data_IF_859584120114
#
_entry.id   IF_859584120114
#
_cell.length_a   1.000
_cell.length_b   1.000
_cell.length_c   1.000
_cell.angle_alpha   90.00
_cell.angle_beta   90.00
_cell.angle_gamma   90.00
#
_symmetry.space_group_name_H-M   'P 1'
#
loop_
_entity.id
_entity.type
_entity.pdbx_description
1 polymer ?
#
# COMPACT_ATOMS: atom_id res chain seq x y z
N UNK A 1 16.06 -3.17 26.96
CA UNK A 1 15.35 -3.31 25.97
C UNK A 1 15.66 -3.34 24.53
N UNK A 2 15.08 -4.48 23.61
CA UNK A 2 14.67 -5.17 22.65
C UNK A 2 14.06 -4.68 21.84
N UNK A 3 14.98 -4.14 20.37
CA UNK A 3 13.69 -3.50 19.44
C UNK A 3 13.57 -4.48 17.89
N UNK A 4 12.32 -4.77 17.65
CA UNK A 4 12.42 -5.42 16.13
C UNK A 4 11.65 -4.43 15.32
N UNK A 5 12.32 -3.55 14.36
CA UNK A 5 12.23 -3.01 13.39
C UNK A 5 11.45 -3.72 12.20
N UNK A 6 11.63 -4.94 11.54
CA UNK A 6 11.14 -5.65 10.83
C UNK A 6 9.86 -5.84 10.09
N UNK A 7 9.21 -6.29 9.61
CA UNK A 7 8.24 -6.77 8.94
C UNK A 7 7.37 -7.96 9.66
N UNK A 8 7.97 -8.44 10.89
CA UNK A 8 7.27 -9.52 11.84
C UNK A 8 5.63 -9.43 11.86
N UNK A 9 5.15 -10.72 11.53
CA UNK A 9 3.84 -11.22 12.43
C UNK A 9 3.80 -10.86 13.87
N UNK A 10 2.65 -9.59 13.70
CA UNK A 10 2.18 -9.69 15.38
C UNK A 10 2.17 -10.68 16.70
N UNK A 11 1.89 -11.87 16.42
CA UNK A 11 1.64 -12.81 17.04
C UNK A 11 3.13 -13.56 17.38
N UNK A 12 4.43 -13.40 16.34
CA UNK A 12 5.75 -13.77 16.42
C UNK A 12 5.91 -12.53 17.61
N UNK A 13 5.48 -11.30 17.69
CA UNK A 13 5.88 -10.04 18.70
C UNK A 13 4.95 -10.45 19.91
N UNK A 14 4.26 -10.99 20.01
CA UNK A 14 3.55 -11.25 21.41
C UNK A 14 4.03 -12.72 21.62
N UNK A 15 4.60 -13.35 21.26
CA UNK A 15 4.80 -14.53 21.73
C UNK A 15 6.39 -14.36 22.03
N UNK A 16 7.48 -13.51 21.52
CA UNK A 16 8.63 -13.36 21.75
C UNK A 16 8.67 -12.47 22.86
N UNK A 17 7.35 -11.01 23.28
CA UNK A 17 7.35 -10.44 24.58
C UNK A 17 7.22 -11.26 25.46
N UNK A 18 6.26 -12.59 25.49
CA UNK A 18 6.00 -13.18 26.50
C UNK A 18 7.57 -13.86 27.22
N UNK A 19 7.70 -14.27 26.09
CA UNK A 19 9.17 -14.91 26.29
C UNK A 19 10.39 -13.86 27.23
N UNK A 20 10.49 -13.39 26.59
CA UNK A 20 11.13 -11.81 27.08
C UNK A 20 10.99 -11.64 28.52
N UNK A 21 9.74 -11.02 28.87
CA UNK A 21 9.49 -10.50 29.94
C UNK A 21 9.47 -11.16 30.89
N UNK A 22 9.63 -12.85 30.87
CA UNK A 22 9.75 -13.47 31.61
C UNK A 22 11.04 -13.53 32.10
N UNK A 23 12.09 -13.04 31.49
CA UNK A 23 13.68 -12.71 31.80
C UNK A 23 13.71 -11.67 31.93
N UNK A 24 13.16 -10.83 32.48
CA UNK A 24 13.35 -9.34 32.45
C UNK A 24 13.54 -8.26 31.57
N UNK A 25 13.59 -8.70 30.42
CA UNK A 25 14.10 -8.19 29.14
C UNK A 25 12.51 -7.42 28.31
N UNK A 26 12.38 -5.97 28.12
CA UNK A 26 11.38 -5.62 26.94
C UNK A 26 11.41 -6.14 26.21
N UNK A 27 10.43 -6.36 25.03
CA UNK A 27 10.56 -6.14 24.38
C UNK A 27 9.68 -5.27 23.15
N UNK A 28 9.63 -4.75 22.02
CA UNK A 28 9.39 -3.55 21.26
C UNK A 28 9.32 -4.07 20.31
N UNK A 29 8.11 -3.89 19.51
CA UNK A 29 7.70 -4.19 18.01
C UNK A 29 7.61 -3.03 17.38
N UNK A 30 8.14 -2.47 16.57
CA UNK A 30 7.92 -1.16 15.41
C UNK A 30 7.70 -1.23 14.21
N UNK A 31 6.89 -1.06 13.67
CA UNK A 31 6.55 -0.91 12.04
C UNK A 31 6.96 0.36 11.65
N UNK A 32 8.26 -0.10 10.44
CA UNK A 32 8.99 1.68 10.43
C UNK A 32 8.21 1.28 8.74
N UNK A 33 7.47 2.92 8.43
CA UNK A 33 7.26 2.51 6.53
C UNK A 33 8.28 3.90 6.32
N UNK A 34 8.16 4.07 4.77
CA UNK A 34 9.00 5.11 4.21
C UNK A 34 10.18 4.40 3.45
N UNK A 35 10.27 3.27 3.22
CA UNK A 35 11.30 2.43 2.21
C UNK A 35 13.00 3.39 2.57
N UNK A 36 13.73 2.87 1.55
CA UNK A 36 15.15 3.33 2.17
C UNK A 36 15.04 4.94 1.91
N UNK A 37 14.70 5.58 1.35
CA UNK A 37 14.83 7.08 1.98
C UNK A 37 13.90 7.83 2.91
N UNK A 38 12.84 7.04 2.94
CA UNK A 38 12.24 7.80 4.35
C UNK A 38 12.97 7.16 6.02
N UNK A 39 13.35 6.08 5.53
CA UNK A 39 14.29 5.56 7.12
C UNK A 39 15.84 6.08 7.28
N UNK A 40 16.03 7.04 6.14
CA UNK A 40 17.27 7.79 6.18
C UNK A 40 16.65 9.16 6.31
N UNK A 41 15.76 9.73 6.12
CA UNK A 41 15.23 11.44 6.40
C UNK A 41 13.93 11.86 7.29
N UNK A 42 13.40 10.34 7.68
CA UNK A 42 12.18 9.94 8.29
C UNK A 42 11.20 9.31 8.12
N UNK A 43 11.00 8.38 8.87
CA UNK A 43 10.18 7.18 8.57
C UNK A 43 8.80 7.35 9.43
N UNK A 44 7.73 6.37 9.01
CA UNK A 44 6.53 6.53 10.29
C UNK A 44 6.92 4.97 11.02
N UNK A 45 6.62 5.44 12.15
CA UNK A 45 6.88 4.63 13.20
C UNK A 45 5.73 3.76 13.92
N UNK A 46 5.14 2.76 13.87
CA UNK A 46 3.95 2.52 14.53
C UNK A 46 4.90 1.60 15.69
N UNK A 47 4.30 1.59 17.15
CA UNK A 47 5.51 1.18 18.23
C UNK A 47 4.10 0.36 19.05
N UNK A 48 4.27 -1.17 19.22
CA UNK A 48 3.93 -1.92 20.20
C UNK A 48 4.56 -2.40 21.02
N UNK A 49 4.28 -2.06 22.05
CA UNK A 49 5.35 -2.84 23.36
C UNK A 49 4.86 -2.27 24.63
N UNK A 50 5.83 -2.75 26.04
CA UNK A 50 5.57 -1.92 27.07
C UNK A 50 5.68 -0.49 27.60
N UNK A 51 4.73 0.36 27.92
CA UNK A 51 4.70 1.44 27.94
C UNK A 51 5.98 2.27 29.08
N UNK A 52 6.18 1.58 29.79
CA UNK A 52 7.39 1.80 30.54
C UNK A 52 8.98 1.93 29.50
N UNK A 53 8.62 0.89 28.60
CA UNK A 53 10.20 0.51 28.26
C UNK A 53 9.78 1.98 26.64
N UNK A 54 8.73 1.87 26.20
CA UNK A 54 8.58 2.88 25.74
C UNK A 54 8.84 4.21 25.92
N UNK A 55 8.50 4.77 27.05
CA UNK A 55 9.20 6.32 27.12
C UNK A 55 10.32 6.42 27.79
N UNK A 56 10.95 5.48 28.14
CA UNK A 56 12.71 5.87 28.10
C UNK A 56 13.23 5.78 26.68
N UNK A 57 12.71 4.91 25.39
CA UNK A 57 13.52 5.47 24.25
C UNK A 57 12.41 6.66 23.08
N UNK A 58 11.78 6.94 23.69
CA UNK A 58 10.50 7.37 22.96
C UNK A 58 11.36 8.98 22.13
N UNK A 59 12.02 9.48 22.90
CA UNK A 59 12.90 10.54 22.09
C UNK A 59 13.35 10.49 20.94
N UNK A 60 14.23 9.04 21.14
CA UNK A 60 15.47 8.63 19.73
C UNK A 60 14.16 8.21 18.55
N UNK A 61 12.81 7.49 19.23
CA UNK A 61 11.52 7.50 18.10
C UNK A 61 10.98 8.07 17.35
N UNK A 62 10.76 9.67 18.31
CA UNK A 62 10.52 10.92 17.84
C UNK A 62 11.00 11.61 16.88
N UNK A 63 12.50 12.08 17.57
CA UNK A 63 13.97 12.56 16.64
C UNK A 63 14.18 12.05 15.24
N UNK A 64 13.95 11.03 15.11
CA UNK A 64 14.24 10.10 13.74
C UNK A 64 12.86 9.91 13.15
N UNK A 65 11.56 10.38 13.34
CA UNK A 65 10.60 9.94 12.87
C UNK A 65 10.49 11.06 11.78
N UNK A 66 9.36 10.72 10.28
CA UNK A 66 9.10 12.09 10.20
C UNK A 66 7.96 12.91 10.74
N UNK A 67 8.05 14.51 10.12
CA UNK A 67 7.53 15.41 10.92
C UNK A 67 6.41 15.81 9.48
N UNK A 68 4.89 16.07 10.33
CA UNK A 68 3.89 16.58 9.65
C UNK A 68 3.41 17.63 10.66
N UNK A 69 3.31 19.42 10.12
CA UNK A 69 2.67 20.26 10.96
C UNK A 69 3.36 20.14 12.74
N UNK A 70 4.91 19.95 12.86
CA UNK A 70 5.07 20.04 14.61
C UNK A 70 4.48 18.37 15.08
N UNK A 71 4.18 17.67 14.13
CA UNK A 71 3.82 16.24 14.66
C UNK A 71 4.78 14.87 14.21
N UNK A 72 5.35 14.15 15.56
CA UNK A 72 6.04 13.58 14.81
C UNK A 72 5.05 12.39 14.23
N UNK A 73 5.63 11.22 13.68
CA UNK A 73 4.61 10.19 12.63
C UNK A 73 5.26 9.02 13.39
N UNK A 74 5.47 9.29 14.64
CA UNK A 74 5.85 8.19 15.81
C UNK A 74 4.66 8.13 16.62
N UNK A 75 4.32 6.96 17.18
CA UNK A 75 2.92 6.47 18.18
C UNK A 75 3.42 5.31 19.50
N UNK A 76 2.75 5.26 20.23
CA UNK A 76 2.44 4.03 20.95
C UNK A 76 1.41 3.61 20.54
N UNK A 77 0.78 2.29 19.73
CA UNK A 77 -0.46 2.04 19.32
C UNK A 77 -0.97 1.06 20.75
N UNK A 78 -0.16 0.38 21.32
CA UNK A 78 -0.70 -0.79 22.03
C UNK A 78 0.36 -1.52 22.90
N UNK A 79 -0.15 -2.34 23.33
CA UNK A 79 0.94 -3.36 23.85
C UNK A 79 1.37 -4.73 22.89
N UNK A 80 2.74 -5.17 23.24
CA UNK A 80 3.13 -6.23 22.46
C UNK A 80 3.20 -6.09 21.07
N UNK A 81 2.30 -7.03 20.34
CA UNK A 81 2.33 -6.81 18.71
C UNK A 81 1.73 -5.81 18.11
N UNK A 82 0.99 -4.78 18.50
CA UNK A 82 -0.15 -3.99 18.12
C UNK A 82 0.78 -3.09 17.02
N UNK A 83 2.18 -2.40 17.18
CA UNK A 83 2.95 -2.10 16.07
C UNK A 83 2.83 -2.89 14.86
N UNK A 84 3.44 -3.74 14.97
CA UNK A 84 3.72 -4.89 13.48
C UNK A 84 2.08 -5.08 13.02
N UNK A 85 0.93 -5.35 13.90
CA UNK A 85 -0.12 -5.31 13.36
C UNK A 85 -0.89 -4.38 12.68
N UNK A 86 -0.71 -3.12 13.33
CA UNK A 86 -0.76 -1.88 12.48
C UNK A 86 -0.14 -1.69 11.27
N UNK A 87 1.02 -1.95 11.30
CA UNK A 87 2.05 -2.30 9.73
C UNK A 87 1.64 -3.03 8.69
N UNK A 88 1.16 -4.61 9.43
CA UNK A 88 0.51 -5.06 8.53
C UNK A 88 -0.81 -4.50 7.48
N UNK A 89 -1.73 -3.66 8.24
CA UNK A 89 -2.54 -3.11 7.73
C UNK A 89 -2.21 -2.12 6.99
N UNK A 90 -1.62 -1.52 7.30
CA UNK A 90 -0.79 -0.33 6.34
C UNK A 90 -0.72 -0.66 4.83
N UNK A 91 0.30 -2.19 5.19
CA UNK A 91 0.51 -2.52 3.90
C UNK A 91 -0.71 -3.41 3.28
N UNK A 92 -1.90 -3.80 3.96
CA UNK A 92 -3.00 -3.92 2.78
C UNK A 92 -3.25 -2.69 2.11
N UNK A 93 -4.20 -1.81 2.91
CA UNK A 93 -3.91 -0.57 2.71
C UNK A 93 -3.36 0.28 1.01
N UNK A 94 -1.99 0.23 1.45
CA UNK A 94 -1.09 0.58 0.32
C UNK A 94 -1.06 -0.35 -1.00
N UNK A 95 -1.73 -1.68 -0.78
CA UNK A 95 -2.56 -2.74 -1.58
C UNK A 95 -3.09 -2.33 -2.44
N UNK A 96 -4.25 -2.18 -1.91
CA UNK A 96 -5.05 -1.75 -2.08
C UNK A 96 -5.02 -0.34 -2.93
N UNK A 97 -4.67 0.59 -2.35
CA UNK A 97 -4.98 1.78 -3.36
C UNK A 97 -3.54 1.53 -4.47
N UNK A 98 -2.96 0.89 -4.80
CA UNK A 98 -2.05 0.21 -6.01
C UNK A 98 -2.93 -0.02 -6.67
N UNK A 99 -3.75 -0.64 -6.51
CA UNK A 99 -4.84 -1.70 -7.56
C UNK A 99 -5.58 -0.76 -7.61
N UNK A 100 -6.47 0.13 -7.30
CA UNK A 100 -7.01 1.19 -8.02
C UNK A 100 -6.38 2.19 -8.67
N UNK A 101 -5.32 2.70 -8.12
CA UNK A 101 -4.55 3.34 -9.32
C UNK A 101 -4.43 2.84 -10.48
N UNK A 102 -4.09 1.50 -10.40
CA UNK A 102 -3.47 0.71 -11.63
C UNK A 102 -5.22 0.20 -12.83
N UNK A 103 -6.09 0.36 -11.75
CA UNK A 103 -7.25 0.00 -12.32
C UNK A 103 -7.78 1.04 -13.35
N UNK A 104 -7.42 1.94 -12.62
CA UNK A 104 -7.97 3.68 -13.67
C UNK A 104 -6.99 4.04 -14.26
N UNK A 105 -5.55 3.68 -14.23
CA UNK A 105 -4.45 3.34 -15.56
C UNK A 105 -5.50 2.52 -16.46
N UNK A 106 -5.35 1.53 -16.93
CA UNK A 106 -6.13 0.76 -17.33
C UNK A 106 -7.31 1.09 -18.03
N UNK A 107 -8.27 1.35 -17.26
CA UNK A 107 -9.65 2.55 -17.92
C UNK A 107 -8.95 3.12 -18.96
N UNK A 108 -7.85 3.90 -18.88
CA UNK A 108 -7.94 5.44 -19.24
C UNK A 108 -6.66 4.55 -20.67
N UNK A 109 -5.99 3.89 -20.47
CA UNK A 109 -5.46 3.09 -21.65
C UNK A 109 -6.17 2.53 -22.31
N UNK A 110 -6.65 1.37 -21.61
CA UNK A 110 -7.02 0.26 -22.66
C UNK A 110 -9.26 0.76 -23.59
N UNK A 111 -9.63 1.81 -22.18
CA UNK A 111 -11.04 2.48 -22.79
C UNK A 111 -11.05 3.91 -23.30
N UNK A 112 -9.30 4.87 -23.32
CA UNK A 112 -9.50 5.50 -23.75
C UNK A 112 -8.47 5.71 -24.87
N UNK A 113 -7.72 4.99 -24.60
CA UNK A 113 -6.52 5.07 -25.55
C UNK A 113 -5.73 5.87 -25.14
N UNK A 114 -5.41 6.59 -24.08
CA UNK A 114 -4.34 7.86 -23.57
C UNK A 114 -3.28 6.88 -23.47
N UNK A 115 -2.21 7.50 -23.87
CA UNK A 115 -0.87 7.56 -23.65
C UNK A 115 -0.26 7.47 -22.50
N UNK A 116 0.73 6.81 -22.16
CA UNK A 116 1.58 6.96 -21.04
C UNK A 116 1.80 8.21 -20.38
N UNK A 117 1.92 9.07 -21.25
CA UNK A 117 2.64 10.55 -20.69
C UNK A 117 1.14 11.40 -20.80
N UNK A 118 -0.01 11.37 -21.57
CA UNK A 118 -1.20 11.55 -21.59
C UNK A 118 -1.77 11.69 -19.82
N UNK A 119 -1.41 10.56 -19.51
CA UNK A 119 -1.65 9.99 -18.28
C UNK A 119 -1.03 10.50 -17.29
N UNK A 120 0.54 10.80 -17.25
CA UNK A 120 1.30 10.98 -16.16
C UNK A 120 0.69 13.24 -16.29
N UNK A 121 0.30 13.21 -17.11
CA UNK A 121 -0.50 14.70 -17.17
C UNK A 121 -1.50 14.87 -16.43
N UNK A 122 -2.73 14.23 -16.55
CA UNK A 122 -3.59 13.86 -15.63
C UNK A 122 -3.73 13.36 -14.00
N UNK A 123 -2.70 12.20 -13.91
CA UNK A 123 -2.22 12.50 -12.82
C UNK A 123 -1.30 13.63 -11.89
N UNK A 124 -1.11 14.20 -12.19
CA UNK A 124 0.19 15.35 -12.03
C UNK A 124 -1.42 15.91 -11.71
N UNK A 125 -1.84 16.47 -12.50
CA UNK A 125 -3.32 17.24 -12.09
C UNK A 125 -4.18 16.69 -10.62
N UNK A 126 -4.51 15.63 -10.79
CA UNK A 126 -4.77 15.11 -9.40
C UNK A 126 -4.25 15.41 -8.22
N UNK A 127 -3.08 15.24 -8.36
CA UNK A 127 -1.75 14.88 -7.35
C UNK A 127 -2.20 16.71 -6.77
N UNK A 128 -2.87 17.62 -7.12
CA UNK A 128 -3.01 19.02 -6.59
C UNK A 128 -4.09 19.03 -6.11
N UNK A 129 -4.86 18.31 -6.12
CA UNK A 129 -5.83 18.34 -5.64
C UNK A 129 -6.43 17.07 -4.41
N UNK A 130 -7.75 16.70 -4.40
CA UNK A 130 -8.30 15.65 -3.29
C UNK A 130 -7.40 14.20 -2.96
N UNK A 131 -6.53 14.26 -4.76
CA UNK A 131 -6.24 13.08 -4.65
C UNK A 131 -4.41 13.11 -4.16
N UNK A 132 -4.17 14.82 -4.02
CA UNK A 132 -2.61 14.55 -3.08
C UNK A 132 -2.09 13.59 -2.56
N UNK A 133 -1.23 12.13 -2.69
CA UNK A 133 -0.60 11.69 -2.08
C UNK A 133 0.67 11.12 -2.82
N UNK A 134 1.54 10.55 -1.84
CA UNK A 134 2.72 10.13 -2.75
C UNK A 134 2.64 8.80 -3.93
N UNK A 135 1.56 8.26 -3.50
CA UNK A 135 1.41 6.54 -4.47
C UNK A 135 0.76 7.81 -6.04
N UNK A 136 -0.14 8.18 -5.91
CA UNK A 136 -0.29 9.38 -7.01
C UNK A 136 0.41 10.23 -7.56
N UNK A 137 1.52 11.15 -6.78
CA UNK A 137 2.95 11.74 -7.22
C UNK A 137 3.95 10.80 -7.94
N UNK A 138 4.06 9.25 -7.30
CA UNK A 138 4.85 8.92 -8.15
C UNK A 138 4.64 7.72 -9.39
N UNK A 139 3.04 7.95 -9.19
CA UNK A 139 2.70 7.22 -10.60
C UNK A 139 2.90 7.72 -11.81
N UNK A 140 2.63 9.54 -11.60
CA UNK A 140 2.78 10.57 -12.55
C UNK A 140 4.17 10.67 -13.13
N UNK A 141 5.37 10.26 -11.86
CA UNK A 141 6.37 10.44 -12.46
C UNK A 141 6.69 8.96 -13.00
N UNK A 142 6.21 7.80 -12.68
CA UNK A 142 6.88 6.30 -13.92
C UNK A 142 6.16 6.53 -14.79
N UNK A 143 4.57 7.18 -15.20
CA UNK A 143 4.09 7.26 -16.51
C UNK A 143 5.02 8.41 -17.35
N UNK A 144 5.90 8.89 -16.87
CA UNK A 144 6.11 10.22 -17.51
C UNK A 144 8.05 9.56 -17.73
N UNK A 145 8.24 8.63 -17.36
CA UNK A 145 9.71 7.75 -17.15
C UNK A 145 9.61 7.26 -18.84
N UNK A 146 11.03 7.19 -19.48
CA UNK A 146 11.06 6.65 -20.60
C UNK A 146 12.76 5.48 -20.40
N UNK A 147 12.46 4.30 -21.02
CA UNK A 147 13.35 3.53 -20.69
C UNK A 147 14.70 3.92 -21.58
N UNK A 148 15.82 4.18 -20.90
CA UNK A 148 16.67 4.26 -21.67
C UNK A 148 17.89 3.50 -23.07
N UNK A 149 16.89 2.02 -22.93
CA UNK A 149 17.70 1.44 -24.75
C UNK A 149 16.71 1.16 -25.14
N UNK A 150 15.53 1.33 -25.15
CA UNK A 150 14.51 0.66 -26.02
C UNK A 150 13.76 2.22 -26.49
N UNK A 151 13.88 3.70 -26.07
CA UNK A 151 13.41 4.98 -26.22
C UNK A 151 11.64 4.81 -26.01
N UNK A 152 11.06 3.81 -25.20
CA UNK A 152 9.98 3.53 -25.05
C UNK A 152 9.03 4.10 -23.51
N UNK A 153 7.60 4.14 -23.36
CA UNK A 153 7.49 4.79 -21.95
C UNK A 153 7.91 3.23 -21.46
N UNK A 154 8.66 3.68 -20.03
CA UNK A 154 9.12 2.88 -19.04
C UNK A 154 8.25 2.27 -18.35
N UNK A 155 6.82 2.08 -18.79
CA UNK A 155 5.95 1.21 -17.86
C UNK A 155 5.39 0.27 -18.94
N UNK A 156 5.59 0.33 -20.79
CA UNK A 156 5.25 0.05 -21.33
C UNK A 156 6.06 -1.70 -21.45
N UNK A 157 7.18 -1.43 -20.95
CA UNK A 157 8.33 -2.48 -21.21
C UNK A 157 8.64 -3.45 -19.65
N UNK A 158 8.10 -2.89 -19.04
CA UNK A 158 8.12 -3.25 -17.59
C UNK A 158 7.11 -4.81 -17.55
N UNK A 159 7.83 -5.54 -17.15
CA UNK A 159 6.52 -7.20 -17.29
C UNK A 159 5.79 -7.51 -16.05
N UNK A 160 4.63 -7.02 -16.78
CA UNK A 160 3.23 -7.30 -15.99
C UNK A 160 3.19 -8.51 -15.08
N UNK A 161 4.06 -8.48 -14.23
CA UNK A 161 4.07 -9.74 -13.40
C UNK A 161 3.99 -9.50 -11.77
N UNK A 162 3.30 -9.00 -10.78
CA UNK A 162 3.46 -7.89 -9.39
C UNK A 162 4.09 -9.40 -8.32
N UNK A 163 4.81 -8.58 -8.15
CA UNK A 163 5.66 -9.55 -6.94
C UNK A 163 5.05 -8.99 -5.13
N UNK A 164 5.23 -9.51 -4.54
CA UNK A 164 4.48 -9.35 -3.31
C UNK A 164 5.03 -9.92 -2.27
N UNK A 165 5.53 -9.37 -0.91
CA UNK A 165 6.42 -10.47 0.01
C UNK A 165 5.62 -10.66 1.21
N UNK A 166 4.38 -11.37 0.88
CA UNK A 166 3.50 -11.91 1.86
C UNK A 166 2.27 -10.74 2.86
N UNK A 167 2.94 -9.33 3.32
CA UNK A 167 2.03 -8.91 4.03
C UNK A 167 1.00 -8.18 4.27
N UNK A 168 0.67 -8.21 2.92
CA UNK A 168 -0.77 -8.06 2.59
C UNK A 168 -2.27 -9.22 2.90
N UNK A 169 -1.16 -10.33 2.29
CA UNK A 169 -1.90 -11.84 2.48
C UNK A 169 -2.04 -11.69 4.17
N UNK A 170 -1.16 -11.44 4.76
CA UNK A 170 -1.26 -11.37 6.37
C UNK A 170 -2.82 -10.39 6.61
N UNK A 171 -2.68 -9.35 6.32
CA UNK A 171 -3.75 -8.49 6.43
C UNK A 171 -5.44 -9.19 6.15
N UNK A 172 -5.45 -9.69 4.88
CA UNK A 172 -6.36 -10.29 4.79
C UNK A 172 -6.89 -11.87 5.39
N UNK A 173 -5.98 -12.57 5.81
CA UNK A 173 -5.73 -13.39 6.81
C UNK A 173 -6.71 -13.05 8.54
N UNK A 174 -5.91 -11.95 8.60
CA UNK A 174 -6.47 -11.50 10.06
C UNK A 174 -7.60 -10.85 10.05
N UNK A 175 -8.39 -10.05 8.51
CA UNK A 175 -9.68 -9.74 8.47
C UNK A 175 -10.34 -10.52 8.45
N UNK A 176 -10.13 -11.94 8.02
CA UNK A 176 -11.12 -12.98 8.34
C UNK A 176 -11.23 -13.63 9.21
N UNK A 177 -10.40 -14.00 10.06
CA UNK A 177 -10.13 -13.98 11.72
C UNK A 177 -10.95 -13.26 12.63
N UNK A 178 -11.05 -11.91 11.89
CA UNK A 178 -12.16 -11.02 12.99
C UNK A 178 -13.28 -10.92 12.09
N UNK A 179 -13.22 -11.47 11.12
CA UNK A 179 -14.67 -11.31 10.63
C UNK A 179 -14.99 -9.80 10.10
N UNK A 180 -13.97 -9.51 9.36
CA UNK A 180 -14.35 -8.12 9.12
C UNK A 180 -13.82 -7.95 7.33
N UNK A 181 -14.10 -7.51 6.62
CA UNK A 181 -14.37 -7.63 5.24
C UNK A 181 -13.26 -6.49 4.55
N UNK A 182 -11.84 -7.02 3.99
CA UNK A 182 -11.09 -6.24 2.93
C UNK A 182 -11.40 -6.30 1.62
N UNK A 183 -12.75 -6.02 1.10
CA UNK A 183 -12.77 -6.39 0.29
C UNK A 183 -11.58 -6.21 -1.08
N UNK A 184 -10.81 -4.83 -1.52
CA UNK A 184 -10.34 -3.90 -1.70
C UNK A 184 -8.86 -4.40 -1.90
N UNK A 185 -8.57 -4.73 -1.00
CA UNK A 185 -7.04 -5.58 -0.58
C UNK A 185 -7.10 -6.75 -1.06
N UNK A 186 -8.29 -7.51 -0.66
CA UNK A 186 -8.49 -9.25 -1.51
C UNK A 186 -8.22 -9.40 -2.76
N UNK A 187 -9.19 -7.73 -3.71
CA UNK A 187 -9.02 -8.14 -4.66
C UNK A 187 -7.66 -7.74 -5.59
N UNK A 188 -7.04 -6.60 -4.86
CA UNK A 188 -5.38 -6.55 -5.24
C UNK A 188 -5.02 -7.08 -4.73
N UNK A 189 -4.94 -8.30 -4.02
CA UNK A 189 -3.96 -9.80 -3.76
C UNK A 189 -4.44 -10.50 -5.04
N UNK A 190 -5.72 -10.54 -5.51
CA UNK A 190 -6.31 -11.88 -6.35
C UNK A 190 -5.32 -10.85 -7.68
N UNK A 191 -5.47 -9.74 -8.22
CA UNK A 191 -5.12 -9.47 -9.33
C UNK A 191 -3.26 -9.60 -9.33
N UNK A 192 -2.86 -9.47 -8.29
CA UNK A 192 -1.43 -9.73 -8.44
C UNK A 192 -1.02 -11.07 -8.36
N UNK A 193 -1.92 -12.22 -7.94
CA UNK A 193 -1.54 -13.48 -8.16
C UNK A 193 -2.21 -14.12 -9.58
N UNK A 194 -3.22 -13.13 -10.16
CA UNK A 194 -3.44 -13.26 -11.73
C UNK A 194 -2.68 -13.25 -12.32
N UNK A 195 -1.71 -11.82 -12.21
CA UNK A 195 -0.62 -11.36 -12.68
C UNK A 195 0.66 -12.17 -13.12
N UNK A 196 1.06 -13.21 -12.07
CA UNK A 196 1.78 -14.47 -12.33
C UNK A 196 1.27 -15.46 -13.32
N UNK A 197 0.71 -15.88 -13.74
CA UNK A 197 -0.16 -16.59 -14.54
C UNK A 197 -0.30 -15.81 -16.67
N UNK A 198 0.79 -14.90 -16.35
CA UNK A 198 0.80 -14.54 -17.65
C UNK A 198 1.09 -15.34 -19.09
N UNK A 199 1.43 -16.12 -18.89
CA UNK A 199 1.60 -17.37 -19.82
C UNK A 199 0.37 -18.21 -19.90
N UNK A 200 -0.34 -18.79 -19.56
CA UNK A 200 -1.86 -18.62 -19.04
C UNK A 200 -2.75 -17.67 -19.77
N UNK A 201 -2.73 -16.63 -19.55
CA UNK A 201 -3.52 -15.39 -19.93
C UNK A 201 -3.24 -15.54 -21.54
N UNK A 202 -1.94 -15.34 -22.00
CA UNK A 202 -1.78 -15.20 -23.29
C UNK A 202 -2.54 -16.46 -23.63
N UNK A 203 -1.89 -17.45 -23.62
CA UNK A 203 -2.96 -18.67 -24.09
C UNK A 203 -4.34 -18.67 -24.46
N UNK A 204 -5.03 -18.26 -23.26
CA UNK A 204 -6.56 -18.50 -22.93
C UNK A 204 -6.80 -16.70 -24.15
N UNK A 205 -6.17 -15.75 -24.59
CA UNK A 205 -6.30 -14.87 -25.04
C UNK A 205 -6.29 -15.29 -26.58
N UNK A 206 -5.74 -16.09 -26.90
CA UNK A 206 -5.97 -16.79 -28.23
C UNK A 206 -7.27 -17.38 -28.39
N UNK A 207 -7.94 -17.93 -27.65
CA UNK A 207 -8.72 -18.79 -27.10
C UNK A 207 -10.09 -18.24 -27.32
N UNK A 208 -10.34 -17.01 -26.57
CA UNK A 208 -11.30 -16.84 -26.29
C UNK A 208 -11.13 -15.09 -27.18
N UNK A 209 -11.36 -15.38 -28.69
CA UNK A 209 -11.32 -14.54 -29.36
C UNK A 209 -12.52 -13.56 -29.59
N UNK A 210 -12.83 -12.60 -28.61
CA UNK A 210 -13.31 -11.38 -28.11
C UNK A 210 -13.30 -10.37 -26.95
N UNK A 211 -12.38 -9.52 -27.19
CA UNK A 211 -12.66 -8.25 -26.47
C UNK A 211 -13.48 -7.34 -27.26
N UNK A 212 -14.95 -7.95 -26.19
CA UNK A 212 -15.69 -6.43 -26.19
C UNK A 212 -15.30 -5.56 -26.83
N UNK A 213 -15.47 -4.40 -27.67
CA UNK A 213 -14.49 -3.47 -27.94
C UNK A 213 -14.55 -2.32 -26.41
N UNK A 214 -13.95 -2.69 -25.44
CA UNK A 214 -13.97 -1.50 -24.30
C UNK A 214 -13.46 -0.80 -24.89
N UNK A 215 -14.25 0.75 -25.74
CA UNK A 215 -14.15 1.58 -26.38
C UNK A 215 -15.07 2.20 -25.39
N UNK A 216 -14.31 3.39 -24.84
CA UNK A 216 -15.04 4.50 -24.26
C UNK A 216 -14.84 5.99 -24.62
N UNK A 217 -16.14 6.49 -24.57
CA UNK A 217 -15.93 8.21 -25.28
C UNK A 217 -15.49 9.19 -24.34
N UNK A 218 -14.34 9.88 -24.72
CA UNK A 218 -13.98 10.51 -23.75
C UNK A 218 -15.00 12.18 -23.49
N UNK A 219 -15.01 12.36 -22.43
CA UNK A 219 -15.66 13.69 -22.05
C UNK A 219 -15.07 14.09 -20.64
N UNK A 220 -15.22 15.43 -20.16
CA UNK A 220 -14.69 15.70 -19.26
C UNK A 220 -15.46 15.61 -17.87
N UNK A 221 -16.83 15.22 -18.25
CA UNK A 221 -17.14 14.49 -17.21
C UNK A 221 -17.36 12.99 -16.41
N UNK A 222 -16.88 12.10 -17.22
CA UNK A 222 -16.08 10.79 -17.27
C UNK A 222 -14.55 10.76 -17.06
N UNK A 223 -13.74 11.77 -16.76
CA UNK A 223 -13.00 12.18 -16.18
C UNK A 223 -12.55 12.39 -14.74
N UNK A 224 -14.01 13.47 -14.39
CA UNK A 224 -14.04 14.07 -13.28
C UNK A 224 -14.53 12.83 -12.51
N UNK A 225 -15.48 11.82 -13.21
CA UNK A 225 -16.34 10.14 -12.20
C UNK A 225 -14.73 9.49 -12.50
N UNK A 226 -14.00 9.27 -12.90
CA UNK A 226 -12.82 8.52 -13.30
C UNK A 226 -12.01 9.07 -11.68
N UNK A 227 -12.27 10.42 -11.35
CA UNK A 227 -11.19 10.99 -10.45
C UNK A 227 -11.66 10.85 -8.99
N UNK A 228 -13.51 11.37 -9.43
CA UNK A 228 -14.06 10.74 -7.58
C UNK A 228 -14.18 9.07 -7.37
N UNK A 229 -13.86 8.84 -8.32
CA UNK A 229 -14.06 6.79 -8.16
C UNK A 229 -13.30 6.28 -7.43
N UNK A 230 -11.63 6.96 -8.07
CA UNK A 230 -10.73 6.70 -7.18
C UNK A 230 -10.82 7.32 -6.13
N UNK A 231 -10.75 8.38 -5.82
CA UNK A 231 -10.89 9.10 -4.32
C UNK A 231 -11.63 8.31 -3.47
N UNK A 232 -13.45 7.80 -3.74
CA UNK A 232 -13.83 7.07 -2.70
C UNK A 232 -13.52 5.73 -2.38
N UNK A 233 -13.16 5.21 -3.83
CA UNK A 233 -12.48 3.81 -3.52
C UNK A 233 -11.30 4.03 -2.33
N UNK A 234 -10.66 4.87 -2.42
CA UNK A 234 -9.29 5.09 -1.67
C UNK A 234 -9.95 5.36 -0.08
N UNK A 235 -11.22 6.32 0.19
CA UNK A 235 -11.57 6.34 1.00
C UNK A 235 -12.19 5.27 1.56
N UNK A 236 -13.16 3.81 0.90
CA UNK A 236 -13.32 2.90 1.37
C UNK A 236 -12.41 1.79 1.68
N UNK A 237 -11.25 2.11 1.37
CA UNK A 237 -10.13 1.03 1.44
C UNK A 237 -9.49 1.42 3.20
N UNK A 238 -9.58 2.53 3.05
CA UNK A 238 -9.10 3.11 4.41
C UNK A 238 -10.12 2.89 5.71
N UNK A 239 -11.40 3.02 4.87
CA UNK A 239 -12.81 2.94 6.19
C UNK A 239 -12.46 1.17 6.50
N UNK A 240 -12.34 0.11 5.74
CA UNK A 240 -11.97 -1.39 6.02
C UNK A 240 -10.67 -1.99 6.65
N UNK A 241 -9.67 -1.01 6.55
CA UNK A 241 -8.65 -0.86 7.47
C UNK A 241 -8.41 -0.40 9.08
N UNK A 242 -9.14 0.48 8.90
CA UNK A 242 -9.73 1.35 10.19
C UNK A 242 -10.09 0.25 10.98
N UNK A 243 -11.53 -0.12 10.25
CA UNK A 243 -12.43 -0.88 10.67
C UNK A 243 -11.87 -2.17 11.21
N UNK A 244 -10.47 -2.69 10.69
CA UNK A 244 -9.95 -3.53 11.25
C UNK A 244 -9.90 -3.66 12.39
N UNK A 245 -8.33 -2.46 12.38
CA UNK A 245 -8.23 -1.65 13.44
C UNK A 245 -8.58 -2.11 14.93
N UNK A 246 -9.84 -1.23 14.56
CA UNK A 246 -11.22 -0.49 15.88
C UNK A 246 -11.48 -2.67 16.69
N UNK A 247 -11.59 -3.22 15.57
CA UNK A 247 -12.09 -4.73 16.22
C UNK A 247 -10.95 -5.53 16.98
N UNK A 248 -9.52 -5.19 16.28
CA UNK A 248 -8.32 -5.90 16.74
C UNK A 248 -7.89 -6.09 18.04
#
# INVERSE_FOLDING_TARGET
ILLDGGNSHFADTQTRSLGLNQKGIYFIGIGVSGGTNGARYGPSLMVGGNEKAYHSIEHILLSISANYQNNPCCALLGPDGTGHFVKTIHNGIEYANMQLIADIYGILRDGLNKTSVETSHLFSKWNTGKLNSYLTKITAEILSSIDPITGLSMIDVICDTASQKGTGIRSIIEGHKLFSSLTITEIAIFARNLSLHNDECKKMQLVFKNPSSFCLKYSDTLIKDLENALYVSKILSFTQGFLLIHKS
#
